data_IF_866818244788
#
_entry.id   IF_866818244788
#
_cell.length_a   1.000
_cell.length_b   1.000
_cell.length_c   1.000
_cell.angle_alpha   90.00
_cell.angle_beta   90.00
_cell.angle_gamma   90.00
#
_symmetry.space_group_name_H-M   'P 1'
#
loop_
_entity.id
_entity.type
_entity.pdbx_description
1 polymer ?
#
# COMPACT_ATOMS: atom_id res chain seq x y z
N UNK A 1 0.62 38.80 47.68
CA UNK A 1 -0.07 37.75 47.23
C UNK A 1 0.28 37.57 46.08
N UNK A 2 0.72 36.60 45.43
CA UNK A 2 1.57 36.19 43.80
C UNK A 2 0.65 35.53 43.02
N UNK A 3 -0.05 36.57 42.24
CA UNK A 3 -1.17 36.02 40.75
C UNK A 3 -0.19 35.02 39.89
N UNK A 4 -0.26 33.89 40.05
CA UNK A 4 0.30 32.83 39.02
C UNK A 4 -0.72 33.06 37.87
N UNK A 5 -0.39 33.93 36.78
CA UNK A 5 -1.40 33.32 35.53
C UNK A 5 -0.68 32.06 34.64
N UNK A 6 -1.59 31.17 34.48
CA UNK A 6 -0.79 29.97 33.80
C UNK A 6 -1.57 30.29 32.22
N UNK A 7 -0.37 30.43 31.21
CA UNK A 7 -0.75 30.81 29.93
C UNK A 7 -1.00 29.40 29.27
N UNK A 8 -2.08 28.99 29.02
CA UNK A 8 -2.38 27.75 28.34
C UNK A 8 -1.44 27.88 26.84
N UNK A 9 -0.81 27.39 26.72
CA UNK A 9 0.24 27.14 24.95
C UNK A 9 -0.77 25.85 24.09
N UNK A 10 -1.38 26.60 23.62
CA UNK A 10 -1.68 25.66 22.61
C UNK A 10 -1.14 25.36 21.50
N UNK A 11 -0.40 24.10 22.07
CA UNK A 11 0.43 23.52 20.84
C UNK A 11 -0.44 22.94 19.51
N UNK A 12 -0.76 23.94 18.60
CA UNK A 12 -0.94 23.67 16.91
C UNK A 12 0.34 22.76 16.43
N UNK A 13 0.22 21.75 16.73
CA UNK A 13 0.80 20.35 15.61
C UNK A 13 0.53 20.86 14.12
N UNK A 14 0.54 22.36 13.61
CA UNK A 14 0.98 22.07 12.24
C UNK A 14 2.68 22.23 11.96
N UNK A 15 3.21 21.31 11.04
CA UNK A 15 4.55 22.01 9.54
C UNK A 15 4.95 20.98 10.35
N UNK A 16 5.19 19.23 9.35
CA UNK A 16 6.04 18.72 9.19
C UNK A 16 6.01 17.65 7.91
N UNK A 17 6.38 18.08 6.65
CA UNK A 17 6.66 16.84 5.60
C UNK A 17 4.86 16.28 5.48
N UNK A 18 3.80 17.24 4.25
CA UNK A 18 3.73 16.82 3.33
C UNK A 18 3.86 15.70 2.42
N UNK A 19 4.94 14.68 2.52
CA UNK A 19 5.42 13.82 1.69
C UNK A 19 4.23 13.09 1.06
N UNK A 20 4.22 13.29 -0.58
CA UNK A 20 3.04 12.03 -0.86
C UNK A 20 4.18 11.03 -1.23
N UNK A 21 3.76 9.20 -1.41
CA UNK A 21 4.56 8.40 -1.35
C UNK A 21 5.05 8.19 -2.66
N UNK A 22 4.58 9.45 -3.39
CA UNK A 22 5.12 9.19 -5.20
C UNK A 22 6.65 10.14 -5.28
N UNK A 23 6.59 11.29 -4.18
CA UNK A 23 7.41 11.78 -4.19
C UNK A 23 9.34 11.28 -3.51
N UNK A 24 8.91 10.00 -3.03
CA UNK A 24 10.03 9.00 -2.92
C UNK A 24 10.09 8.15 -4.22
N UNK A 25 9.55 8.21 -5.30
CA UNK A 25 9.62 7.18 -6.34
C UNK A 25 11.01 7.39 -6.89
N UNK A 26 11.37 6.38 -7.03
CA UNK A 26 12.61 6.57 -8.39
C UNK A 26 12.37 5.07 -9.13
N UNK A 27 12.40 5.68 -10.49
CA UNK A 27 12.61 4.70 -11.46
C UNK A 27 13.82 4.01 -12.11
N UNK A 28 14.99 4.08 -11.31
CA UNK A 28 15.72 3.40 -11.59
C UNK A 28 16.60 3.45 -12.77
N UNK A 29 17.48 2.32 -13.53
CA UNK A 29 18.24 2.34 -14.50
C UNK A 29 18.22 0.82 -15.25
N UNK A 30 18.26 0.67 -16.00
CA UNK A 30 18.64 -0.92 -16.44
C UNK A 30 19.07 -1.26 -17.54
N UNK A 31 18.87 -2.15 -18.20
CA UNK A 31 19.51 -2.45 -19.74
C UNK A 31 18.63 -2.25 -20.71
N UNK A 32 17.44 -2.18 -19.98
CA UNK A 32 15.85 -2.05 -21.62
C UNK A 32 15.96 -3.17 -22.37
N UNK A 33 16.27 -4.30 -22.22
CA UNK A 33 15.56 -5.91 -22.47
C UNK A 33 15.12 -6.68 -21.35
N UNK A 34 14.62 -6.20 -20.42
CA UNK A 34 14.13 -6.96 -19.52
C UNK A 34 12.60 -6.26 -19.36
N UNK A 35 11.03 -6.82 -19.05
CA UNK A 35 9.86 -6.48 -18.91
C UNK A 35 9.91 -6.84 -17.33
N UNK A 36 9.78 -6.05 -16.14
CA UNK A 36 9.79 -5.86 -15.07
C UNK A 36 8.43 -5.64 -14.49
N UNK A 37 7.44 -6.87 -14.17
CA UNK A 37 6.12 -6.20 -13.51
C UNK A 37 6.14 -6.63 -11.60
N UNK A 38 6.12 -5.84 -11.00
CA UNK A 38 6.58 -6.17 -9.55
C UNK A 38 5.46 -5.39 -8.73
N UNK A 39 4.92 -6.53 -7.75
CA UNK A 39 4.06 -6.24 -6.84
C UNK A 39 4.04 -7.06 -5.18
N UNK A 40 3.71 -5.77 -4.25
CA UNK A 40 3.85 -5.82 -2.93
C UNK A 40 3.16 -5.73 -2.23
N UNK A 41 2.42 -6.33 -1.82
CA UNK A 41 1.13 -6.82 -0.93
C UNK A 41 1.11 -6.59 0.41
N UNK A 42 0.87 -5.45 1.47
CA UNK A 42 1.06 -5.42 2.52
C UNK A 42 -0.46 -5.81 3.12
N UNK A 43 -0.98 -6.85 3.85
CA UNK A 43 -2.20 -7.45 4.52
C UNK A 43 -2.13 -6.97 5.86
N UNK A 44 -2.61 -5.88 6.35
CA UNK A 44 -2.37 -5.37 8.06
C UNK A 44 -3.41 -5.89 8.86
N UNK A 45 -2.93 -6.80 9.73
CA UNK A 45 -3.69 -7.64 10.99
C UNK A 45 -3.41 -7.43 12.21
N UNK A 46 -3.85 -7.80 12.95
CA UNK A 46 -3.40 -7.54 14.14
C UNK A 46 -2.95 -9.26 14.95
N UNK A 47 -3.10 -10.01 13.89
CA UNK A 47 -3.08 -11.58 13.99
C UNK A 47 -2.20 -12.13 13.64
N UNK A 48 -2.06 -11.84 11.79
CA UNK A 48 -1.98 -12.42 10.96
C UNK A 48 -0.82 -11.38 9.89
N UNK A 49 -0.20 -10.34 10.54
CA UNK A 49 0.46 -9.62 9.61
C UNK A 49 1.31 -10.38 8.46
N UNK A 50 1.18 -9.75 7.00
CA UNK A 50 1.59 -10.45 5.65
C UNK A 50 1.89 -9.43 5.15
N UNK A 51 3.10 -9.60 4.27
CA UNK A 51 3.69 -8.95 3.34
C UNK A 51 4.25 -9.81 2.22
N UNK A 52 3.91 -9.91 1.32
CA UNK A 52 4.11 -10.66 0.07
C UNK A 52 4.35 -9.76 -0.97
N UNK A 53 5.48 -10.56 -1.56
CA UNK A 53 6.37 -10.04 -3.05
C UNK A 53 5.76 -10.69 -4.41
N UNK A 54 5.48 -9.98 -4.97
CA UNK A 54 5.55 -10.99 -6.78
C UNK A 54 6.44 -10.08 -7.98
N UNK A 55 7.21 -10.58 -8.37
CA UNK A 55 8.04 -9.85 -9.23
C UNK A 55 7.90 -10.93 -10.47
N UNK A 56 7.23 -10.27 -11.47
CA UNK A 56 6.92 -11.01 -13.41
C UNK A 56 8.51 -10.26 -14.25
N UNK A 57 9.24 -11.83 -14.44
CA UNK A 57 10.15 -11.02 -15.50
C UNK A 57 10.07 -11.95 -16.92
N UNK A 58 9.76 -11.21 -17.57
CA UNK A 58 9.96 -11.53 -19.06
C UNK A 58 11.00 -10.64 -20.14
N UNK A 59 11.46 -11.33 -21.25
CA UNK A 59 12.60 -10.23 -22.09
C UNK A 59 11.59 -10.32 -23.07
N UNK A 60 12.34 -9.39 -24.08
CA UNK A 60 11.67 -7.98 -25.83
C UNK A 60 10.88 -8.96 -26.55
N UNK A 61 10.94 -10.44 -26.66
CA UNK A 61 10.11 -11.39 -27.03
C UNK A 61 8.69 -11.40 -26.30
N UNK A 62 9.04 -11.52 -25.08
CA UNK A 62 7.74 -12.03 -23.93
C UNK A 62 7.92 -13.15 -23.79
N UNK A 63 8.94 -13.62 -23.79
CA UNK A 63 9.17 -14.84 -23.14
C UNK A 63 9.76 -14.87 -21.65
N UNK A 64 9.23 -16.24 -20.72
CA UNK A 64 9.39 -15.84 -19.46
C UNK A 64 10.88 -15.85 -18.91
N UNK A 65 11.60 -15.04 -18.23
CA UNK A 65 12.66 -15.28 -17.77
C UNK A 65 13.17 -15.87 -16.65
N UNK A 66 13.76 -17.32 -16.75
CA UNK A 66 14.01 -18.19 -15.61
C UNK A 66 15.34 -18.07 -15.07
N UNK A 67 15.75 -18.18 -13.81
CA UNK A 67 16.96 -18.19 -13.19
C UNK A 67 17.24 -16.66 -12.81
N UNK A 68 16.94 -15.72 -12.88
CA UNK A 68 17.26 -14.35 -12.97
C UNK A 68 17.40 -14.04 -11.14
N UNK A 69 18.28 -13.66 -10.86
CA UNK A 69 18.43 -13.13 -9.17
C UNK A 69 17.37 -11.98 -9.32
N UNK A 70 16.77 -12.11 -8.49
CA UNK A 70 15.26 -10.90 -7.92
C UNK A 70 15.53 -10.66 -6.57
N UNK A 71 15.50 -9.35 -6.13
CA UNK A 71 15.90 -9.00 -4.54
C UNK A 71 14.95 -7.61 -4.58
N UNK A 72 14.74 -7.57 -3.04
CA UNK A 72 13.51 -6.56 -2.89
C UNK A 72 14.01 -6.31 -1.37
N UNK A 73 14.39 -5.09 -1.65
CA UNK A 73 15.38 -4.59 -0.44
C UNK A 73 14.35 -3.30 0.20
N UNK A 74 14.36 -3.64 1.47
CA UNK A 74 13.37 -2.50 2.23
C UNK A 74 13.88 -2.33 4.04
N UNK A 75 14.07 -1.47 4.49
CA UNK A 75 15.15 -1.17 6.00
C UNK A 75 14.78 -2.18 6.87
N UNK A 76 13.12 -2.71 6.62
CA UNK A 76 12.85 -3.49 7.88
C UNK A 76 13.32 -5.01 7.90
N UNK A 77 13.68 -5.30 6.85
CA UNK A 77 14.15 -6.65 6.23
C UNK A 77 15.42 -7.09 6.00
N UNK A 78 16.44 -5.99 5.37
CA UNK A 78 17.08 -6.32 4.63
C UNK A 78 17.19 -6.55 3.13
N UNK A 79 17.87 -6.96 3.18
CA UNK A 79 17.61 -7.77 1.13
C UNK A 79 16.74 -9.06 1.20
N UNK A 80 15.29 -8.77 0.05
CA UNK A 80 15.07 -10.46 0.32
C UNK A 80 14.75 -10.67 -0.97
N UNK A 81 15.74 -12.07 -1.25
CA UNK A 81 15.65 -12.82 -2.43
C UNK A 81 14.64 -13.34 -2.44
N UNK A 82 14.09 -13.05 -3.82
CA UNK A 82 12.60 -13.89 -4.50
C UNK A 82 12.82 -15.11 -5.13
N UNK A 83 12.38 -16.12 -5.02
CA UNK A 83 12.56 -17.20 -5.35
C UNK A 83 11.73 -17.75 -6.99
N UNK A 84 11.67 -18.18 -7.32
CA UNK A 84 11.05 -18.36 -9.04
C UNK A 84 10.25 -19.36 -8.62
N UNK A 85 8.77 -19.28 -8.29
CA UNK A 85 8.20 -19.94 -7.74
C UNK A 85 7.89 -21.67 -8.59
N UNK A 86 8.28 -21.35 -9.73
CA UNK A 86 8.25 -22.58 -10.50
C UNK A 86 9.32 -22.36 -11.72
N UNK A 87 10.17 -23.15 -11.73
CA UNK A 87 11.16 -23.35 -12.75
C UNK A 87 10.77 -22.70 -14.02
N UNK A 88 11.24 -21.77 -14.71
CA UNK A 88 10.64 -21.84 -16.45
C UNK A 88 9.55 -20.64 -15.88
N UNK A 89 8.82 -20.23 -14.88
CA UNK A 89 7.84 -19.62 -15.04
C UNK A 89 8.04 -17.60 -14.76
N UNK A 90 9.21 -17.57 -14.60
CA UNK A 90 9.85 -16.21 -14.68
C UNK A 90 8.47 -15.29 -13.84
N UNK A 91 8.00 -15.92 -12.83
CA UNK A 91 7.17 -15.38 -11.73
C UNK A 91 8.56 -15.45 -10.34
N UNK A 92 8.69 -14.83 -10.13
CA UNK A 92 9.37 -14.37 -8.43
C UNK A 92 8.32 -14.45 -7.05
N UNK A 93 8.75 -15.01 -6.41
CA UNK A 93 7.59 -14.39 -5.09
C UNK A 93 8.58 -14.79 -3.45
N UNK A 94 7.84 -13.91 -2.62
CA UNK A 94 8.64 -14.53 -1.31
C UNK A 94 7.52 -13.85 -0.08
N UNK A 95 7.64 -14.00 0.89
CA UNK A 95 7.00 -13.19 2.08
C UNK A 95 7.85 -12.86 2.96
N UNK A 96 7.14 -12.10 4.14
CA UNK A 96 7.39 -11.58 5.30
C UNK A 96 6.27 -11.00 5.99
N UNK A 97 6.00 -12.39 7.72
CA UNK A 97 5.50 -11.97 8.77
C UNK A 97 5.48 -10.40 9.20
N UNK A 98 5.74 -9.97 8.72
CA UNK A 98 5.84 -8.42 8.91
C UNK A 98 5.44 -6.94 8.49
N UNK A 99 5.67 -6.27 8.93
CA UNK A 99 5.38 -4.60 7.46
C UNK A 99 6.58 -4.73 7.18
N UNK A 100 6.59 -3.33 6.31
CA UNK A 100 7.78 -2.86 5.71
C UNK A 100 8.06 -1.65 6.69
N UNK A 101 9.17 -0.95 6.97
CA UNK A 101 9.57 0.60 7.56
C UNK A 101 9.95 1.54 6.16
N UNK A 102 9.23 2.13 5.97
CA UNK A 102 9.72 2.90 4.79
C UNK A 102 10.10 2.30 3.38
N UNK A 103 10.05 3.00 2.21
CA UNK A 103 10.61 2.20 0.92
C UNK A 103 10.84 1.07 0.52
N UNK A 104 10.61 0.43 -0.47
CA UNK A 104 10.75 -0.72 -0.87
C UNK A 104 11.52 -0.77 -2.36
N UNK A 105 12.96 -0.79 -2.55
CA UNK A 105 13.49 -0.93 -3.75
C UNK A 105 13.64 -2.32 -4.42
N UNK A 106 13.84 -2.31 -5.33
CA UNK A 106 13.67 -3.20 -6.55
C UNK A 106 14.85 -3.72 -7.39
N UNK A 107 15.59 -5.24 -7.36
CA UNK A 107 16.81 -5.54 -8.29
C UNK A 107 16.70 -7.21 -9.01
N UNK A 108 16.64 -6.40 -10.13
CA UNK A 108 16.74 -7.85 -11.06
C UNK A 108 17.87 -7.55 -12.28
N UNK A 109 18.39 -9.20 -11.69
CA UNK A 109 19.66 -9.33 -12.94
C UNK A 109 19.53 -10.54 -13.64
N UNK A 110 19.74 -10.23 -14.69
CA UNK A 110 19.83 -12.01 -15.44
C UNK A 110 21.23 -11.82 -16.21
N UNK A 111 21.67 -12.12 -15.87
CA UNK A 111 23.37 -12.75 -16.76
C UNK A 111 24.10 -10.81 -17.03
N UNK A 112 23.62 -10.07 -18.08
CA UNK A 112 24.25 -8.94 -18.73
C UNK A 112 23.16 -8.25 -18.24
N UNK A 113 21.69 -8.60 -18.53
CA UNK A 113 20.48 -8.15 -18.39
C UNK A 113 20.10 -7.73 -17.20
N UNK A 114 19.54 -6.16 -16.25
CA UNK A 114 19.11 -5.86 -15.52
C UNK A 114 18.09 -4.67 -15.32
N UNK A 115 17.72 -4.32 -14.28
CA UNK A 115 16.64 -3.58 -13.60
C UNK A 115 17.27 -3.53 -12.23
N UNK A 116 17.46 -2.01 -12.01
CA UNK A 116 18.18 -2.02 -10.41
C UNK A 116 18.08 -0.18 -10.03
N UNK A 117 17.89 -0.35 -8.87
CA UNK A 117 17.82 0.76 -8.31
C UNK A 117 16.26 1.79 -8.14
N UNK A 118 15.35 0.53 -8.75
CA UNK A 118 14.11 1.06 -8.76
C UNK A 118 13.55 1.09 -7.21
N UNK A 119 12.90 2.41 -6.54
CA UNK A 119 12.52 2.76 -5.52
C UNK A 119 10.60 2.91 -5.63
N UNK A 120 10.04 2.79 -5.18
CA UNK A 120 8.69 2.40 -5.08
C UNK A 120 8.39 3.04 -3.11
N UNK A 121 7.83 4.57 -2.99
CA UNK A 121 7.37 4.88 -2.00
C UNK A 121 6.59 4.19 -1.05
N UNK A 122 6.65 4.22 0.18
CA UNK A 122 5.66 3.00 0.97
C UNK A 122 4.36 3.82 1.59
N UNK A 123 3.23 3.97 1.59
CA UNK A 123 2.23 4.57 2.24
C UNK A 123 2.39 4.50 3.25
N UNK A 124 2.70 3.40 4.03
CA UNK A 124 2.76 3.22 5.28
C UNK A 124 1.89 2.23 5.92
N UNK A 125 1.50 1.82 6.68
CA UNK A 125 0.80 1.25 7.22
C UNK A 125 -0.64 2.31 8.05
N UNK A 126 -2.04 1.37 8.06
CA UNK A 126 -2.53 2.44 8.06
C UNK A 126 -3.91 1.91 9.85
N UNK A 127 -4.32 2.88 10.38
CA UNK A 127 -5.55 2.70 11.14
C UNK A 127 -7.17 2.93 10.64
N UNK A 128 -8.37 2.81 10.56
CA UNK A 128 -9.56 2.77 10.71
C UNK A 128 -9.79 3.46 11.74
N UNK A 129 -10.42 4.61 12.06
CA UNK A 129 -10.63 5.14 13.16
C UNK A 129 -11.86 5.57 13.43
N UNK A 130 -12.64 5.29 12.04
CA UNK A 130 -14.25 5.22 11.93
C UNK A 130 -14.90 4.59 10.85
N UNK A 131 -15.78 3.86 10.75
CA UNK A 131 -16.69 3.53 11.88
C UNK A 131 -15.96 2.71 13.61
N UNK A 132 -15.84 3.26 14.50
CA UNK A 132 -15.73 2.16 15.55
C UNK A 132 -16.12 0.45 15.77
N UNK A 133 -15.52 0.51 16.51
CA UNK A 133 -15.41 -1.47 16.60
C UNK A 133 -17.04 -1.48 17.26
N UNK A 134 -17.69 -2.07 16.83
CA UNK A 134 -19.07 -2.13 17.45
C UNK A 134 -20.15 -1.23 17.31
N UNK A 135 -19.36 -0.37 17.08
CA UNK A 135 -20.82 1.05 16.56
C UNK A 135 -21.82 0.81 16.10
N UNK A 136 -23.07 1.24 15.95
CA UNK A 136 -24.09 1.56 15.74
C UNK A 136 -23.88 2.69 14.63
N UNK A 137 -24.20 3.21 13.27
CA UNK A 137 -24.44 4.61 12.51
C UNK A 137 -26.18 3.96 12.25
N UNK A 138 -26.23 5.24 11.38
CA UNK A 138 -27.39 5.44 10.77
C UNK A 138 -27.83 4.44 9.47
N UNK A 139 -28.73 3.75 9.45
CA UNK A 139 -29.07 3.26 8.19
C UNK A 139 -29.04 4.39 7.24
N UNK A 140 -29.47 4.50 5.82
CA UNK A 140 -29.41 5.29 4.58
C UNK A 140 -29.02 6.44 5.24
N UNK A 141 -28.24 6.35 5.72
CA UNK A 141 -27.51 8.08 6.01
C UNK A 141 -26.03 8.17 5.56
N UNK A 142 -25.65 8.96 4.81
CA UNK A 142 -23.75 8.82 4.72
C UNK A 142 -22.78 8.68 6.23
N UNK A 143 -22.43 7.31 5.63
CA UNK A 143 -21.21 6.92 6.66
C UNK A 143 -19.96 7.27 6.50
N UNK A 144 -19.69 8.02 7.62
CA UNK A 144 -18.70 8.64 8.01
C UNK A 144 -17.05 7.74 7.79
N UNK A 145 -16.53 7.69 6.94
CA UNK A 145 -15.23 6.81 7.37
C UNK A 145 -13.65 7.58 7.42
N UNK A 146 -12.93 7.39 8.10
CA UNK A 146 -11.71 8.03 8.84
C UNK A 146 -10.62 6.99 9.04
N UNK A 147 -9.76 7.68 8.43
CA UNK A 147 -7.92 6.86 8.75
C UNK A 147 -6.80 7.48 8.92
N UNK A 148 -6.14 7.09 9.57
CA UNK A 148 -4.34 7.44 9.51
C UNK A 148 -3.87 7.47 8.25
N UNK A 149 -3.16 8.66 7.58
CA UNK A 149 -2.30 8.54 6.56
C UNK A 149 -0.97 8.89 6.89
N UNK A 150 -0.32 7.78 7.40
CA UNK A 150 1.20 8.07 7.65
C UNK A 150 2.00 8.93 6.94
N UNK A 151 1.83 8.54 4.82
CA UNK A 151 2.36 9.00 3.85
C UNK A 151 1.20 9.19 2.86
N UNK A 152 0.78 10.36 2.25
CA UNK A 152 -0.22 10.30 1.29
C UNK A 152 0.03 9.44 0.26
N UNK A 153 -0.62 8.13 0.23
CA UNK A 153 -0.67 7.28 -1.21
C UNK A 153 -1.22 8.40 -2.16
N UNK A 154 -0.64 7.44 -3.57
CA UNK A 154 -1.11 8.17 -5.02
C UNK A 154 -2.45 7.59 -5.34
N UNK A 155 -2.73 6.54 -4.23
CA UNK A 155 -4.60 6.05 -4.58
C UNK A 155 -5.07 5.46 -3.31
N UNK A 156 -6.00 5.61 -3.06
CA UNK A 156 -7.03 5.22 -1.85
C UNK A 156 -8.45 4.34 -2.66
N UNK A 157 -8.61 3.38 -2.14
CA UNK A 157 -9.68 2.84 -2.07
C UNK A 157 -10.53 2.34 -1.02
N UNK A 158 -11.99 2.53 -0.82
CA UNK A 158 -12.67 2.25 0.15
C UNK A 158 -13.87 1.07 -0.23
N UNK A 159 -13.94 0.03 0.27
CA UNK A 159 -15.00 -1.02 0.14
C UNK A 159 -15.86 -1.26 1.60
N UNK A 160 -16.95 -1.22 1.46
CA UNK A 160 -17.87 -2.00 2.08
C UNK A 160 -18.03 -3.60 2.09
N UNK A 161 -18.19 -4.27 3.07
CA UNK A 161 -18.55 -5.55 2.92
C UNK A 161 -19.39 -6.36 2.44
N UNK A 162 -20.73 -5.13 2.86
CA UNK A 162 -22.05 -5.62 1.95
C UNK A 162 -22.04 -5.52 0.41
N UNK A 163 -21.35 -5.48 -0.10
CA UNK A 163 -20.66 -5.29 -1.38
C UNK A 163 -21.60 -4.64 -2.66
N UNK A 164 -21.89 -3.43 -1.47
CA UNK A 164 -22.83 -2.27 -2.31
C UNK A 164 -21.88 -0.75 -2.43
N UNK A 165 -20.37 -0.65 -2.30
CA UNK A 165 -20.09 -0.25 -2.11
C UNK A 165 -18.45 -0.06 -2.24
N UNK A 166 -17.30 0.12 -3.76
CA UNK A 166 -16.22 0.42 -3.89
C UNK A 166 -15.76 1.18 -4.95
N UNK A 167 -15.40 2.78 -4.31
CA UNK A 167 -14.74 3.38 -4.76
C UNK A 167 -13.33 4.00 -4.36
N UNK A 168 -12.30 4.75 -5.49
CA UNK A 168 -11.68 5.43 -5.34
C UNK A 168 -11.52 6.50 -4.81
N UNK A 169 -10.84 7.36 -4.08
CA UNK A 169 -11.33 8.53 -3.41
C UNK A 169 -10.22 8.81 -2.95
N UNK A 170 -9.81 10.14 -2.76
CA UNK A 170 -8.48 11.13 -2.27
C UNK A 170 -8.17 10.39 -0.86
N UNK A 171 -6.62 10.80 -0.98
CA UNK A 171 -6.19 9.69 0.11
C UNK A 171 -6.00 10.69 1.45
N UNK A 172 -7.09 11.59 1.48
CA UNK A 172 -7.03 12.62 2.55
C UNK A 172 -7.67 12.06 4.17
N UNK A 173 -7.23 10.77 4.30
CA UNK A 173 -7.97 10.32 5.58
C UNK A 173 -9.11 9.85 6.09
N UNK A 174 -10.29 10.55 4.92
CA UNK A 174 -11.38 10.53 5.28
C UNK A 174 -12.33 10.60 4.44
N UNK A 175 -13.61 10.18 4.64
CA UNK A 175 -14.34 9.90 3.33
C UNK A 175 -15.64 9.73 4.08
N UNK A 176 -16.77 9.98 3.38
CA UNK A 176 -18.17 9.76 3.33
C UNK A 176 -18.61 8.98 2.45
N UNK A 177 -18.74 7.50 2.90
CA UNK A 177 -19.62 6.84 1.96
C UNK A 177 -21.22 7.08 1.66
N UNK A 178 -22.18 7.26 0.55
CA UNK A 178 -23.26 7.92 0.34
C UNK A 178 -23.90 6.99 0.48
N UNK A 179 -25.31 7.55 0.87
CA UNK A 179 -26.40 7.35 2.00
C UNK A 179 -27.11 6.01 1.51
N UNK A 180 -27.05 5.96 0.15
CA UNK A 180 -27.62 4.86 -0.96
C UNK A 180 -27.01 3.50 -0.71
N UNK A 181 -25.54 4.20 -0.38
CA UNK A 181 -24.62 2.69 -0.62
C UNK A 181 -24.19 1.75 0.86
N UNK A 182 -25.12 2.50 2.21
CA UNK A 182 -25.12 2.27 3.50
C UNK A 182 -26.66 2.00 4.13
N UNK A 183 -26.99 0.40 3.69
CA UNK A 183 -28.59 -0.04 4.23
C UNK A 183 -28.35 -0.43 5.41
N UNK A 184 -29.25 -0.67 5.82
CA UNK A 184 -29.16 -1.36 7.26
C UNK A 184 -28.88 -2.80 6.85
N UNK A 185 -28.03 -3.02 7.90
CA UNK A 185 -27.16 -3.94 8.39
C UNK A 185 -26.28 -4.49 9.75
N UNK A 186 -26.01 -5.71 9.84
CA UNK A 186 -25.35 -6.10 11.05
C UNK A 186 -24.41 -6.58 10.60
N UNK A 187 -22.54 -6.71 11.47
CA UNK A 187 -21.81 -7.21 11.04
C UNK A 187 -20.91 -6.64 9.86
N UNK A 188 -21.23 -5.49 9.59
CA UNK A 188 -20.68 -4.71 7.88
C UNK A 188 -19.57 -4.73 8.61
N UNK A 189 -18.43 -4.44 7.88
CA UNK A 189 -16.71 -4.14 7.68
C UNK A 189 -16.37 -2.84 6.54
N UNK A 190 -15.83 -2.05 6.98
CA UNK A 190 -14.68 -1.33 5.70
C UNK A 190 -13.36 -1.73 6.05
N UNK A 191 -12.84 -1.77 4.27
CA UNK A 191 -11.88 -1.94 3.53
C UNK A 191 -11.35 -1.22 3.04
N UNK A 192 -10.23 -0.38 3.32
CA UNK A 192 -9.16 0.67 3.19
C UNK A 192 -8.07 -0.34 2.26
N UNK A 193 -7.78 0.31 1.25
CA UNK A 193 -6.84 -0.48 0.39
C UNK A 193 -5.61 0.97 -0.02
N UNK A 194 -4.52 1.60 0.13
CA UNK A 194 -3.80 2.50 0.18
C UNK A 194 -2.89 1.85 -0.54
N UNK A 195 -2.14 2.60 -2.01
CA UNK A 195 -1.33 2.30 -3.03
C UNK A 195 -0.59 3.21 -3.36
N UNK A 196 0.82 2.73 -4.20
CA UNK A 196 1.49 3.59 -4.63
C UNK A 196 2.41 2.74 -5.84
N UNK A 197 2.86 3.58 -6.63
CA UNK A 197 3.45 2.74 -8.34
C UNK A 197 4.17 3.69 -9.05
N UNK A 198 5.42 3.16 -9.22
CA UNK A 198 6.67 3.68 -10.16
C UNK A 198 6.67 2.89 -11.27
N UNK A 199 6.84 3.72 -12.56
CA UNK A 199 7.39 2.87 -13.87
C UNK A 199 8.84 2.65 -13.65
N UNK A 200 9.31 2.11 -14.40
CA UNK A 200 10.51 1.91 -14.30
C UNK A 200 11.54 1.55 -15.19
N UNK A 201 12.51 2.65 -15.13
CA UNK A 201 13.47 3.21 -15.78
C UNK A 201 14.66 2.12 -16.10
N UNK A 202 14.96 1.97 -17.47
CA UNK A 202 15.61 1.45 -18.07
C UNK A 202 14.99 -0.22 -18.14
N UNK A 203 13.73 -0.60 -17.92
CA UNK A 203 13.00 -1.97 -18.44
C UNK A 203 12.58 -1.32 -19.54
N UNK A 204 11.99 -2.77 -19.82
CA UNK A 204 11.17 -2.35 -21.37
C UNK A 204 9.55 -1.88 -21.02
N UNK A 205 8.94 -1.02 -22.16
CA UNK A 205 7.95 -0.30 -22.01
C UNK A 205 6.78 -1.16 -21.26
N UNK A 206 6.05 -0.46 -20.22
CA UNK A 206 5.19 -1.12 -19.54
C UNK A 206 5.46 -1.95 -18.15
N UNK A 207 7.16 -1.84 -17.68
CA UNK A 207 7.95 -2.58 -16.50
C UNK A 207 7.57 -1.66 -15.51
N UNK A 208 6.42 -1.91 -14.41
CA UNK A 208 6.38 -1.47 -13.01
C UNK A 208 6.42 -1.63 -11.97
N UNK A 209 6.60 -1.44 -10.70
CA UNK A 209 6.63 -1.89 -9.19
C UNK A 209 5.36 -1.20 -8.55
N UNK A 210 4.72 -1.95 -8.21
CA UNK A 210 3.53 -1.18 -7.10
C UNK A 210 3.65 -1.91 -5.72
N UNK A 211 3.25 -1.20 -5.10
CA UNK A 211 2.64 -1.51 -3.55
C UNK A 211 1.61 -1.26 -3.20
N UNK A 212 0.70 -2.08 -2.21
CA UNK A 212 -0.69 -2.10 -1.73
C UNK A 212 -0.50 -2.62 -0.61
N UNK A 213 -1.64 -1.66 0.32
CA UNK A 213 -1.18 -1.71 1.97
C UNK A 213 -2.98 -1.82 1.83
N UNK A 214 -3.70 -3.23 2.03
CA UNK A 214 -4.96 -3.32 3.04
C UNK A 214 -5.32 -3.27 4.46
N UNK A 215 -5.69 -2.60 4.88
CA UNK A 215 -6.48 -2.44 6.38
C UNK A 215 -8.00 -2.99 5.75
N UNK A 216 -8.42 -4.21 6.47
CA UNK A 216 -9.83 -4.93 7.05
C UNK A 216 -10.17 -4.01 8.42
N UNK A 217 -11.23 -3.25 8.72
CA UNK A 217 -12.13 -3.26 9.94
C UNK A 217 -12.44 -3.89 10.52
N UNK A 218 -12.97 -3.55 11.70
CA UNK A 218 -13.90 -4.36 12.44
C UNK A 218 -15.62 -4.28 12.02
N UNK A 219 -16.57 -5.00 12.87
CA UNK A 219 -17.47 -5.10 12.49
C UNK A 219 -18.28 -3.86 13.04
N UNK A 220 -19.13 -2.98 12.19
CA UNK A 220 -20.22 -2.15 12.79
C UNK A 220 -21.80 -2.65 12.47
N UNK A 221 -22.63 -1.78 12.83
CA UNK A 221 -24.17 -2.47 12.60
C UNK A 221 -24.73 -0.83 11.73
N UNK A 222 -25.33 -1.12 10.62
CA UNK A 222 -26.04 -0.13 10.11
C UNK A 222 -27.36 -0.39 10.45
N UNK A 223 -27.88 0.75 11.22
CA UNK A 223 -29.89 0.40 11.75
C UNK A 223 -30.15 1.81 11.29
#
# INVERSE_FOLDING_TARGET
MKRILVIAAVAAACGGSSGTAVDHNRAGSGSSTLLVTGTVTVTVSATAPLTSFSVTVKDGLGANVSGATVTVHNSAYGDVALTEAQTGSGVYTGSQTSYPSGDLSLSVVNGADKVQGVVVGYPGTHAINAPASGATVAANAPLHVSWTTPTVSKAATISLSSGGFSAQVPDTGAYDVPAASNPARTGQRVTIVRSNEVDIGGGLPGSSMKVTVSLRGDTFTAQ
#
